data_IF_384294102818
#
_entry.id   IF_384294102818
#
_cell.length_a   1.000
_cell.length_b   1.000
_cell.length_c   1.000
_cell.angle_alpha   90.00
_cell.angle_beta   90.00
_cell.angle_gamma   90.00
#
_symmetry.space_group_name_H-M   'P 1'
#
loop_
_entity.id
_entity.type
_entity.pdbx_description
1 polymer ?
#
# COMPACT_ATOMS: atom_id res chain seq x y z
N UNK A 1 73.19 38.94 42.46
CA UNK A 1 72.34 38.39 41.11
C UNK A 1 71.09 38.36 41.87
N UNK A 2 70.30 39.03 41.31
CA UNK A 2 69.12 39.50 41.49
C UNK A 2 67.69 38.76 41.19
N UNK A 3 66.69 38.71 42.05
CA UNK A 3 65.77 38.23 42.26
C UNK A 3 64.50 38.65 40.69
N UNK A 4 64.95 39.85 40.02
CA UNK A 4 64.74 40.27 38.71
C UNK A 4 64.91 39.30 37.71
N UNK A 5 66.29 38.47 37.55
CA UNK A 5 66.93 38.09 36.82
C UNK A 5 66.23 36.81 36.47
N UNK A 6 66.08 36.19 38.04
CA UNK A 6 65.15 34.69 37.80
C UNK A 6 63.56 34.51 37.75
N UNK A 7 62.85 35.56 38.17
CA UNK A 7 61.73 35.83 37.08
C UNK A 7 61.38 36.08 35.71
N UNK A 8 63.01 36.97 34.65
CA UNK A 8 63.19 36.86 33.44
C UNK A 8 63.34 35.36 33.30
N UNK A 9 63.72 34.85 33.68
CA UNK A 9 64.82 33.59 33.27
C UNK A 9 63.33 32.53 32.83
N UNK A 10 62.25 32.55 34.00
CA UNK A 10 61.61 31.11 34.04
C UNK A 10 60.76 31.94 32.86
N UNK A 11 60.06 33.10 32.90
CA UNK A 11 59.15 33.76 31.64
C UNK A 11 59.82 33.45 30.86
N UNK A 12 60.90 33.29 30.06
CA UNK A 12 62.11 33.18 28.79
C UNK A 12 61.94 31.54 29.08
N UNK A 13 61.78 31.04 29.57
CA UNK A 13 61.74 29.02 29.89
C UNK A 13 60.08 28.81 29.10
N UNK A 14 59.07 29.30 30.00
CA UNK A 14 57.71 29.19 29.24
C UNK A 14 57.70 29.46 27.89
N UNK A 15 58.13 31.07 27.74
CA UNK A 15 58.02 31.54 26.52
C UNK A 15 58.63 30.29 25.15
N UNK A 16 59.56 30.04 25.47
CA UNK A 16 60.55 28.91 24.62
C UNK A 16 59.58 27.67 24.39
N UNK A 17 59.04 27.27 25.82
CA UNK A 17 58.05 25.75 25.47
C UNK A 17 56.72 25.51 25.09
N UNK A 18 56.49 27.15 24.87
CA UNK A 18 55.25 27.43 24.10
C UNK A 18 55.13 27.54 22.62
N UNK A 19 57.09 28.60 22.45
CA UNK A 19 57.38 28.15 20.88
C UNK A 19 57.51 27.00 20.32
N UNK A 20 58.12 25.81 21.53
CA UNK A 20 58.18 24.66 21.03
C UNK A 20 57.43 23.98 20.90
N UNK A 21 56.65 23.71 21.39
CA UNK A 21 54.61 23.07 21.25
C UNK A 21 54.36 23.49 20.05
N UNK A 22 54.85 25.08 19.81
CA UNK A 22 53.94 25.18 18.44
C UNK A 22 54.78 24.91 17.33
N UNK A 23 55.51 24.71 17.48
CA UNK A 23 56.92 24.19 16.15
C UNK A 23 56.57 22.93 16.07
N UNK A 24 56.58 22.07 17.12
CA UNK A 24 56.28 20.37 17.03
C UNK A 24 54.94 20.66 16.39
N UNK A 25 54.02 20.95 17.05
CA UNK A 25 52.53 20.96 16.22
C UNK A 25 52.44 21.73 15.04
N UNK A 26 52.78 22.09 14.44
CA UNK A 26 53.07 23.19 13.34
C UNK A 26 54.45 21.67 12.39
N UNK A 27 55.43 21.33 12.85
CA UNK A 27 55.92 20.48 12.48
C UNK A 27 55.43 18.64 12.37
N UNK A 28 54.71 18.61 13.08
CA UNK A 28 54.11 16.71 13.04
C UNK A 28 52.99 17.27 12.36
N UNK A 29 52.50 18.70 12.02
CA UNK A 29 51.04 18.56 11.29
C UNK A 29 51.51 18.89 10.23
N UNK A 30 52.78 19.67 9.46
CA UNK A 30 52.95 19.17 8.02
C UNK A 30 53.79 17.77 7.89
N UNK A 31 53.87 17.09 8.22
CA UNK A 31 54.74 15.53 8.40
C UNK A 31 53.53 15.07 8.01
N UNK A 32 52.51 15.03 9.09
CA UNK A 32 50.70 14.02 8.85
C UNK A 32 50.44 14.33 7.61
N UNK A 33 50.50 15.65 6.94
CA UNK A 33 49.36 16.20 5.87
C UNK A 33 50.38 15.95 4.86
N UNK A 34 51.35 15.61 4.22
CA UNK A 34 52.21 15.12 3.54
C UNK A 34 52.11 13.67 3.21
N UNK A 35 52.09 12.64 4.32
CA UNK A 35 51.75 11.23 4.19
C UNK A 35 50.44 10.85 4.17
N UNK A 36 49.51 11.56 4.26
CA UNK A 36 48.29 11.79 3.96
C UNK A 36 48.29 12.09 2.36
N UNK A 37 48.52 12.68 1.92
CA UNK A 37 48.58 13.31 0.10
C UNK A 37 49.18 11.99 -0.59
N UNK A 38 50.17 11.38 -0.05
CA UNK A 38 50.88 10.43 -0.50
C UNK A 38 50.06 9.20 -0.64
N UNK A 39 49.54 8.39 0.82
CA UNK A 39 48.73 7.69 0.64
C UNK A 39 47.37 8.03 -0.55
N UNK A 40 47.11 8.97 -0.81
CA UNK A 40 46.26 9.71 -1.52
C UNK A 40 46.49 9.60 -3.09
N UNK A 41 48.17 10.05 -2.82
CA UNK A 41 48.73 10.00 -4.92
C UNK A 41 48.90 7.74 -4.86
N UNK A 42 49.42 7.23 -4.10
CA UNK A 42 49.42 5.80 -4.40
C UNK A 42 48.66 5.34 -4.30
N UNK A 43 46.87 5.99 -4.17
CA UNK A 43 45.66 5.47 -4.11
C UNK A 43 45.42 5.26 -5.82
N UNK A 44 45.04 6.34 -5.71
CA UNK A 44 45.33 6.72 -7.12
C UNK A 44 45.46 5.86 -8.55
N UNK A 45 47.46 6.51 -8.43
CA UNK A 45 47.96 5.61 -9.13
C UNK A 45 47.91 4.04 -9.29
N UNK A 46 47.62 3.49 -8.09
CA UNK A 46 46.99 1.75 -7.93
C UNK A 46 45.41 1.84 -8.84
N UNK A 47 44.81 2.66 -8.49
CA UNK A 47 43.25 2.89 -9.31
C UNK A 47 43.56 2.76 -10.60
N UNK A 48 44.13 3.21 -11.15
CA UNK A 48 44.45 3.79 -12.41
C UNK A 48 45.47 2.49 -13.27
N UNK A 49 46.25 1.95 -12.53
CA UNK A 49 46.80 1.08 -12.82
C UNK A 49 45.61 -0.71 -12.73
N UNK A 50 44.68 -0.45 -12.31
CA UNK A 50 43.81 -1.37 -11.90
C UNK A 50 44.32 -2.52 -10.93
N UNK A 51 45.08 -1.82 -10.25
CA UNK A 51 45.39 -2.83 -8.64
C UNK A 51 44.64 -2.46 -7.68
N UNK A 52 43.37 -3.21 -7.70
CA UNK A 52 41.88 -2.57 -6.81
C UNK A 52 42.33 -2.63 -5.08
N UNK A 53 42.91 -3.83 -4.64
CA UNK A 53 42.97 -4.15 -3.16
C UNK A 53 44.25 -3.20 -2.72
N UNK A 54 45.48 -2.76 -3.31
CA UNK A 54 46.50 -1.78 -3.08
C UNK A 54 46.02 -0.63 -2.93
N UNK A 55 45.13 -0.22 -4.22
CA UNK A 55 44.97 0.86 -3.97
C UNK A 55 43.85 1.38 -2.40
N UNK A 56 42.66 0.44 -2.58
CA UNK A 56 41.87 0.39 -1.55
C UNK A 56 42.80 0.47 0.15
N UNK A 57 43.35 -0.01 -0.16
CA UNK A 57 44.31 -0.21 1.56
C UNK A 57 45.53 0.95 1.37
N UNK A 58 45.44 2.22 0.50
CA UNK A 58 46.16 3.17 0.76
C UNK A 58 44.85 4.12 0.92
N UNK A 59 43.86 3.84 0.21
CA UNK A 59 42.74 4.54 0.84
C UNK A 59 42.61 4.76 2.29
N UNK A 60 42.14 3.79 2.72
CA UNK A 60 41.70 2.76 4.20
C UNK A 60 43.02 3.63 5.39
N UNK A 61 44.39 3.71 4.61
CA UNK A 61 45.40 4.24 5.31
C UNK A 61 45.34 5.44 5.03
N UNK A 62 44.93 6.43 3.86
CA UNK A 62 44.17 7.93 4.38
C UNK A 62 43.18 8.27 5.17
N UNK A 63 42.46 7.47 5.10
CA UNK A 63 41.44 7.33 5.99
C UNK A 63 41.28 7.71 7.29
N UNK A 64 42.66 6.70 7.85
CA UNK A 64 42.87 6.58 9.23
C UNK A 64 43.52 7.54 9.75
N UNK A 65 44.14 8.61 8.90
CA UNK A 65 44.61 10.01 9.32
C UNK A 65 43.97 11.24 9.43
N UNK A 66 43.38 11.44 8.06
CA UNK A 66 41.85 12.20 8.09
C UNK A 66 40.71 11.75 7.03
N UNK A 67 39.82 11.98 8.47
CA UNK A 67 38.30 11.23 8.11
C UNK A 67 37.36 12.61 7.60
N UNK A 68 37.83 12.48 6.03
CA UNK A 68 36.09 13.82 5.73
C UNK A 68 35.61 13.20 4.64
N UNK A 69 34.60 14.27 4.42
CA UNK A 69 33.19 13.43 3.65
C UNK A 69 34.07 13.60 2.22
N UNK A 70 35.15 14.49 1.73
CA UNK A 70 35.31 14.38 0.79
C UNK A 70 36.32 13.31 0.00
N UNK A 71 36.48 12.94 1.39
CA UNK A 71 37.90 11.32 1.09
C UNK A 71 36.52 10.65 1.04
N UNK A 72 35.51 10.07 2.03
CA UNK A 72 34.32 8.85 1.88
C UNK A 72 34.16 9.15 0.35
N UNK A 73 33.68 10.00 -0.02
CA UNK A 73 33.38 10.18 -1.46
C UNK A 73 33.96 9.49 -2.30
N UNK A 74 35.33 9.69 -2.84
CA UNK A 74 36.49 9.68 -3.59
C UNK A 74 36.17 7.89 -3.53
N UNK A 75 36.61 7.55 -2.44
CA UNK A 75 36.65 6.14 -1.91
C UNK A 75 35.27 5.32 -2.30
N UNK A 76 34.27 5.91 -1.82
CA UNK A 76 32.92 4.91 -2.88
C UNK A 76 32.66 4.92 -4.26
N UNK A 77 33.57 6.04 -4.94
CA UNK A 77 33.71 6.29 -6.04
C UNK A 77 34.67 5.26 -6.97
N UNK A 78 35.31 4.92 -6.24
CA UNK A 78 36.49 4.25 -6.14
C UNK A 78 35.54 2.83 -6.06
N UNK A 79 34.94 2.29 -5.18
CA UNK A 79 34.49 1.07 -4.92
C UNK A 79 33.39 1.11 -5.85
N UNK A 80 32.47 1.77 -6.36
CA UNK A 80 31.58 1.67 -7.10
C UNK A 80 32.65 0.76 -8.95
N UNK A 81 33.39 1.72 -8.65
CA UNK A 81 34.17 1.88 -10.33
C UNK A 81 34.84 0.56 -10.51
N UNK A 82 35.30 0.33 -9.18
CA UNK A 82 36.19 -1.42 -9.68
C UNK A 82 35.40 -2.80 -9.57
N UNK A 83 34.09 -2.02 -9.28
CA UNK A 83 33.36 -3.72 -9.03
C UNK A 83 33.07 -4.50 -8.00
N UNK A 84 34.23 -3.58 -6.22
CA UNK A 84 33.55 -3.99 -5.33
C UNK A 84 32.32 -3.66 -5.04
N UNK A 85 31.41 -4.41 -4.95
CA UNK A 85 29.93 -3.95 -4.88
C UNK A 85 29.52 -4.10 -3.41
N UNK A 86 30.06 -5.09 -2.39
CA UNK A 86 29.74 -5.47 -1.41
C UNK A 86 30.23 -3.91 -0.61
N UNK A 87 31.40 -3.88 -0.93
CA UNK A 87 32.62 -3.04 -0.09
C UNK A 87 31.85 -0.99 -0.63
N UNK A 88 31.27 -1.24 -1.41
CA UNK A 88 30.71 0.04 -1.51
C UNK A 88 29.65 0.41 -0.86
N UNK A 89 28.24 -0.31 -0.96
CA UNK A 89 27.42 -0.12 -0.14
C UNK A 89 27.48 -0.25 1.34
N UNK A 90 28.24 -0.94 1.59
CA UNK A 90 28.75 -0.96 3.32
C UNK A 90 29.39 0.55 3.35
N UNK A 91 30.34 0.50 2.67
CA UNK A 91 31.06 2.18 3.16
C UNK A 91 30.15 3.43 3.12
N UNK A 92 29.58 3.00 2.23
CA UNK A 92 27.82 3.90 1.81
C UNK A 92 27.50 4.34 3.21
N UNK A 93 26.92 3.05 4.29
CA UNK A 93 25.65 2.91 4.85
C UNK A 93 26.97 2.92 6.46
N UNK A 94 28.51 3.23 6.31
CA UNK A 94 29.70 3.30 7.12
C UNK A 94 29.43 5.06 7.11
N UNK A 95 29.54 5.54 6.03
CA UNK A 95 29.64 7.15 5.76
C UNK A 95 27.87 7.88 6.18
N UNK A 96 27.03 7.04 5.79
CA UNK A 96 25.64 7.64 6.37
C UNK A 96 25.50 7.46 7.88
N UNK A 97 26.21 6.81 8.49
CA UNK A 97 26.58 6.84 9.73
C UNK A 97 27.22 8.11 10.09
N UNK A 98 28.15 7.60 10.26
CA UNK A 98 29.55 8.77 10.37
C UNK A 98 29.06 10.85 10.30
N UNK A 99 27.93 10.70 8.71
CA UNK A 99 28.23 11.72 8.25
C UNK A 99 26.67 11.93 7.64
N UNK A 100 25.68 11.44 8.66
CA UNK A 100 24.29 11.67 8.89
C UNK A 100 23.86 12.59 8.06
N UNK A 101 24.37 14.19 8.00
CA UNK A 101 23.32 15.25 6.94
C UNK A 101 24.13 15.05 5.40
N UNK A 102 24.56 14.53 4.92
CA UNK A 102 25.11 14.40 3.49
C UNK A 102 24.20 13.23 3.02
N UNK A 103 23.40 13.46 2.21
CA UNK A 103 22.71 12.70 1.14
C UNK A 103 23.13 12.22 0.36
N UNK A 104 24.28 12.30 0.06
CA UNK A 104 25.15 11.58 -1.09
C UNK A 104 25.06 9.84 -0.54
N UNK A 105 25.73 9.56 0.05
CA UNK A 105 25.49 8.32 1.22
C UNK A 105 24.23 7.69 0.44
N UNK A 106 22.78 8.04 0.60
CA UNK A 106 21.55 7.72 0.85
C UNK A 106 21.41 7.69 -0.44
N UNK A 107 21.36 8.72 -1.91
CA UNK A 107 21.68 8.21 -3.01
C UNK A 107 22.06 7.00 -3.99
N UNK A 108 23.43 7.31 -3.10
CA UNK A 108 23.87 6.21 -3.56
C UNK A 108 23.73 4.78 -3.34
N UNK A 109 23.17 4.37 -2.13
CA UNK A 109 22.49 3.25 -1.52
C UNK A 109 20.78 2.84 -2.09
N UNK A 110 20.30 4.19 -2.25
CA UNK A 110 19.22 4.00 -3.39
C UNK A 110 19.34 3.36 -4.23
N UNK A 111 20.08 4.67 -5.18
CA UNK A 111 20.42 3.95 -6.71
C UNK A 111 20.84 2.95 -7.14
N UNK A 112 22.25 2.27 -6.05
CA UNK A 112 22.16 0.80 -5.77
C UNK A 112 21.42 -0.29 -6.08
N UNK A 113 20.68 -0.32 -4.66
CA UNK A 113 19.37 -0.89 -4.34
C UNK A 113 18.07 -1.06 -5.17
N UNK A 114 18.42 -0.11 -6.23
CA UNK A 114 16.91 -0.19 -7.12
C UNK A 114 17.52 -0.77 -8.40
N UNK A 115 18.85 -0.17 -8.83
CA UNK A 115 19.20 -1.05 -9.75
C UNK A 115 19.68 -2.41 -9.67
N UNK A 116 19.42 -2.96 -8.42
CA UNK A 116 19.75 -4.42 -8.12
C UNK A 116 18.30 -4.64 -7.67
N UNK A 117 17.41 -4.10 -7.94
CA UNK A 117 15.72 -4.21 -7.73
C UNK A 117 15.36 -5.10 -6.25
N UNK A 118 16.22 -4.40 -5.50
CA UNK A 118 16.34 -4.75 -4.01
C UNK A 118 15.36 -3.29 -3.29
N UNK A 119 14.15 -3.59 -3.55
CA UNK A 119 13.23 -2.48 -3.41
C UNK A 119 13.13 -2.05 -1.68
N UNK A 120 12.91 -3.12 -0.97
CA UNK A 120 13.00 -3.28 0.55
C UNK A 120 14.23 -2.34 1.26
N UNK A 121 15.70 -2.71 0.27
CA UNK A 121 16.71 -1.85 1.06
C UNK A 121 16.97 -0.47 0.21
N UNK A 122 16.15 -0.40 -0.79
CA UNK A 122 16.04 0.86 -1.22
C UNK A 122 14.99 1.82 -0.10
N UNK A 123 13.89 1.31 -0.06
CA UNK A 123 12.73 2.18 0.77
C UNK A 123 12.98 1.90 2.23
N UNK A 124 13.65 1.04 2.74
CA UNK A 124 14.50 1.11 3.92
C UNK A 124 15.56 2.40 3.88
N UNK A 125 16.25 2.68 3.08
CA UNK A 125 17.31 3.58 2.57
C UNK A 125 16.77 4.74 2.68
N UNK A 126 15.43 5.31 2.20
CA UNK A 126 14.45 6.44 1.85
C UNK A 126 14.29 6.66 3.36
N UNK A 127 13.13 5.98 4.23
CA UNK A 127 12.79 5.88 5.42
C UNK A 127 13.93 6.28 6.24
N UNK A 128 15.00 6.12 6.14
CA UNK A 128 16.43 6.62 6.87
C UNK A 128 16.91 8.02 6.51
N UNK A 129 16.74 8.43 5.87
CA UNK A 129 16.96 9.58 5.21
C UNK A 129 15.84 10.35 5.69
N UNK A 130 14.38 10.30 5.82
CA UNK A 130 13.60 11.06 5.99
C UNK A 130 13.85 11.07 7.45
N UNK A 131 13.58 10.26 8.53
CA UNK A 131 13.59 9.96 9.58
C UNK A 131 14.57 11.12 10.31
N UNK A 132 15.77 11.59 9.70
CA UNK A 132 17.02 12.51 9.77
C UNK A 132 16.70 13.43 9.16
N UNK A 133 15.47 14.17 8.05
CA UNK A 133 15.25 15.04 7.84
C UNK A 133 16.15 15.47 6.70
N UNK A 134 16.63 14.61 6.23
CA UNK A 134 17.83 14.51 4.70
C UNK A 134 16.57 14.75 3.56
N UNK A 135 16.43 15.55 2.71
CA UNK A 135 15.97 15.49 1.61
C UNK A 135 16.91 15.57 -0.10
N UNK A 136 17.41 15.61 -0.75
CA UNK A 136 17.40 16.01 -2.60
C UNK A 136 16.72 16.16 -3.41
N UNK A 137 16.63 16.55 -4.57
CA UNK A 137 16.70 16.29 -5.89
C UNK A 137 16.51 14.92 -6.32
N UNK A 138 17.84 14.26 -5.95
CA UNK A 138 17.65 13.09 -6.34
C UNK A 138 17.13 12.07 -5.74
N UNK A 139 17.44 12.12 -4.38
CA UNK A 139 16.00 10.92 -3.64
C UNK A 139 14.87 10.90 -4.12
N UNK A 140 14.25 12.47 -4.36
CA UNK A 140 12.80 12.46 -4.61
C UNK A 140 12.73 11.99 -5.42
N UNK A 141 13.35 12.04 -6.63
CA UNK A 141 13.33 11.54 -8.10
C UNK A 141 13.08 9.83 -8.31
N UNK A 142 14.40 9.40 -7.62
CA UNK A 142 14.37 8.29 -7.07
C UNK A 142 12.99 7.62 -6.69
N UNK A 143 12.28 8.15 -5.41
CA UNK A 143 11.35 7.70 -3.98
C UNK A 143 9.93 7.50 -5.83
N UNK A 144 9.82 9.33 -6.53
CA UNK A 144 9.14 9.19 -7.34
C UNK A 144 9.07 7.98 -8.34
N UNK A 145 9.79 7.41 -8.98
CA UNK A 145 10.10 6.54 -10.12
C UNK A 145 9.66 5.08 -9.75
N UNK A 146 10.11 5.24 -8.58
CA UNK A 146 9.66 3.45 -7.61
C UNK A 146 8.35 3.29 -6.98
N UNK A 147 7.52 4.37 -7.10
CA UNK A 147 6.53 4.43 -6.18
C UNK A 147 5.47 3.52 -5.72
N UNK A 148 6.07 2.85 -6.84
CA UNK A 148 5.04 1.37 -7.14
C UNK A 148 5.38 0.18 -7.56
N UNK A 149 6.69 0.59 -6.88
CA UNK A 149 7.23 -1.23 -6.92
C UNK A 149 6.83 -1.95 -5.96
N UNK A 150 6.82 -3.00 -6.25
CA UNK A 150 5.64 -3.61 -4.95
C UNK A 150 6.32 -5.36 -4.91
N UNK A 151 5.88 -6.25 -3.73
CA UNK A 151 6.38 -7.42 -4.02
C UNK A 151 4.56 -8.93 -3.91
N UNK A 152 5.28 -9.81 -4.36
CA UNK A 152 3.88 -10.55 -4.01
C UNK A 152 4.50 -11.83 -3.36
N UNK A 153 3.89 -11.80 -2.19
CA UNK A 153 3.68 -13.16 -1.30
C UNK A 153 2.47 -14.28 -2.00
N UNK A 154 3.61 -15.36 -2.00
CA UNK A 154 2.34 -16.46 -3.05
C UNK A 154 2.40 -17.35 -1.77
N UNK A 155 0.60 -16.96 -1.45
CA UNK A 155 -0.40 -17.54 -0.55
C UNK A 155 -1.08 -18.72 -1.02
N UNK A 156 -1.27 -18.13 -2.76
CA UNK A 156 -2.00 -19.37 -3.41
C UNK A 156 -3.57 -20.02 -2.28
N UNK A 157 -4.34 -18.77 -2.07
CA UNK A 157 -5.76 -19.07 -1.54
C UNK A 157 -6.39 -19.35 -2.59
N UNK A 158 -7.69 -20.45 -2.37
CA UNK A 158 -8.52 -20.74 -3.43
C UNK A 158 -9.60 -19.58 -4.04
N UNK A 159 -9.44 -18.48 -2.91
CA UNK A 159 -11.00 -17.41 -3.26
C UNK A 159 -10.60 -16.70 -1.93
N UNK A 160 -10.89 -15.33 -2.48
CA UNK A 160 -10.59 -14.06 -1.39
C UNK A 160 -11.97 -13.08 -2.08
N UNK A 161 -12.01 -12.57 -0.95
CA UNK A 161 -13.07 -11.42 -0.81
C UNK A 161 -11.89 -9.85 -0.82
N UNK A 162 -12.31 -8.23 -0.73
CA UNK A 162 -11.77 -7.16 -0.85
C UNK A 162 -11.35 -7.07 0.91
N UNK A 163 -10.65 -6.62 1.17
CA UNK A 163 -10.58 -6.19 2.44
C UNK A 163 -11.35 -4.88 2.89
N UNK A 164 -11.76 -5.00 3.89
CA UNK A 164 -12.56 -4.04 4.52
C UNK A 164 -12.47 -4.22 6.49
N UNK A 165 -11.99 -2.62 6.90
CA UNK A 165 -11.47 -2.36 7.85
C UNK A 165 -10.10 -3.32 8.13
N UNK A 166 -9.24 -3.26 8.03
CA UNK A 166 -8.23 -3.99 8.00
C UNK A 166 -7.85 -5.51 7.72
N UNK A 167 -9.34 -6.75 7.88
CA UNK A 167 -9.35 -7.47 7.32
C UNK A 167 -9.54 -8.18 6.15
N UNK A 168 -9.15 -9.32 5.72
CA UNK A 168 -9.72 -9.99 4.58
C UNK A 168 -10.47 -11.25 4.64
N UNK A 169 -11.27 -11.70 3.96
CA UNK A 169 -12.08 -12.96 4.26
C UNK A 169 -10.98 -14.21 3.05
N UNK A 170 -10.39 -14.73 3.50
CA UNK A 170 -9.81 -15.49 2.09
C UNK A 170 -10.28 -17.19 2.54
N UNK A 171 -10.14 -18.17 1.40
CA UNK A 171 -10.57 -19.68 1.55
C UNK A 171 -9.87 -19.99 1.01
N UNK A 172 -8.64 -21.46 1.74
CA UNK A 172 -7.92 -22.70 1.68
C UNK A 172 -8.68 -23.45 0.70
N UNK A 173 -9.95 -24.41 0.87
CA UNK A 173 -10.36 -25.30 1.00
C UNK A 173 -11.73 -25.25 0.57
N UNK A 174 -12.59 -26.31 0.12
CA UNK A 174 -14.07 -25.73 -0.47
C UNK A 174 -15.10 -25.26 0.49
N UNK A 175 -14.67 -24.93 1.79
CA UNK A 175 -15.81 -24.60 2.64
C UNK A 175 -14.48 -24.76 4.06
N UNK A 176 -13.57 -23.92 3.72
CA UNK A 176 -12.96 -23.42 4.56
C UNK A 176 -12.13 -22.21 4.47
N UNK A 177 -13.04 -21.11 5.43
CA UNK A 177 -13.02 -19.46 5.35
C UNK A 177 -12.16 -19.10 6.74
N UNK A 178 -11.00 -17.99 6.44
CA UNK A 178 -10.71 -17.54 7.59
C UNK A 178 -10.63 -16.29 7.01
N UNK A 179 -9.93 -15.05 8.18
CA UNK A 179 -9.29 -13.87 8.07
C UNK A 179 -7.95 -13.93 7.51
N UNK A 180 -7.37 -13.30 7.23
CA UNK A 180 -6.04 -12.35 7.32
C UNK A 180 -6.19 -10.69 7.34
N UNK A 181 -4.61 -10.47 7.88
CA UNK A 181 -4.34 -8.79 8.36
C UNK A 181 -4.28 -8.35 6.64
N UNK A 182 -3.69 -7.06 6.73
CA UNK A 182 -3.60 -6.41 5.69
C UNK A 182 -1.87 -6.67 4.70
N UNK A 183 -1.45 -7.77 5.65
CA UNK A 183 0.40 -8.24 5.33
C UNK A 183 -0.09 -9.70 5.15
N UNK A 184 -1.01 -10.29 4.99
CA UNK A 184 -1.40 -11.68 4.63
C UNK A 184 -1.69 -12.67 5.66
N UNK A 185 -1.18 -12.32 7.38
CA UNK A 185 -1.18 -12.98 8.41
C UNK A 185 -2.42 -13.35 8.74
N UNK A 186 -2.51 -14.77 8.52
CA UNK A 186 -3.79 -14.87 9.59
C UNK A 186 -4.29 -14.62 10.79
N UNK A 187 -5.26 -14.06 11.28
CA UNK A 187 -5.82 -13.14 12.27
C UNK A 187 -6.86 -14.26 12.69
N UNK A 188 -7.50 -15.03 11.80
CA UNK A 188 -8.72 -15.81 12.13
C UNK A 188 -8.46 -17.25 11.19
N UNK A 189 -8.60 -18.09 12.41
CA UNK A 189 -8.20 -19.37 11.43
C UNK A 189 -9.59 -19.73 10.40
N UNK A 190 -9.12 -21.44 9.58
CA UNK A 190 -9.98 -21.42 8.76
C UNK A 190 -11.30 -22.52 9.28
N UNK A 191 -12.68 -21.83 9.98
CA UNK A 191 -13.23 -22.37 11.21
C UNK A 191 -14.62 -22.53 10.65
N UNK A 192 -14.70 -21.61 9.51
CA UNK A 192 -16.12 -21.22 8.51
C UNK A 192 -15.89 -21.65 7.62
N UNK A 193 -17.83 -22.33 6.90
CA UNK A 193 -18.05 -22.45 5.75
C UNK A 193 -18.67 -21.28 4.90
N UNK A 194 -18.73 -20.10 5.55
CA UNK A 194 -19.02 -18.73 5.20
C UNK A 194 -18.18 -17.74 5.83
N UNK A 195 -18.26 -16.74 5.18
CA UNK A 195 -17.45 -15.93 5.97
C UNK A 195 -17.61 -14.06 5.34
N UNK A 196 -18.23 -13.00 6.26
CA UNK A 196 -19.11 -12.10 5.91
C UNK A 196 -17.54 -10.90 5.86
N UNK A 197 -17.63 -9.75 5.18
CA UNK A 197 -16.78 -8.72 5.49
C UNK A 197 -16.84 -8.15 6.93
N UNK A 198 -15.75 -7.65 7.28
CA UNK A 198 -15.84 -7.02 8.75
C UNK A 198 -15.57 -5.46 8.27
N UNK A 199 -16.95 -5.29 9.24
CA UNK A 199 -17.60 -3.36 9.22
C UNK A 199 -17.13 -2.62 10.09
N UNK A 200 -15.75 -3.06 11.02
CA UNK A 200 -14.81 -2.47 12.13
C UNK A 200 -15.60 -2.93 13.78
N UNK A 201 -16.53 -3.43 13.83
CA UNK A 201 -17.42 -4.01 15.09
C UNK A 201 -17.39 -5.77 15.11
N UNK A 202 -18.12 -6.37 14.02
CA UNK A 202 -18.53 -7.68 13.77
C UNK A 202 -18.08 -8.47 12.82
N UNK A 203 -18.17 -9.54 12.44
CA UNK A 203 -17.84 -10.30 11.43
C UNK A 203 -19.09 -11.86 11.44
N UNK A 204 -19.96 -11.55 10.35
CA UNK A 204 -21.12 -12.38 10.63
C UNK A 204 -20.17 -14.17 9.80
N UNK A 205 -20.24 -15.07 10.53
CA UNK A 205 -19.69 -16.29 9.84
C UNK A 205 -20.47 -17.49 10.16
N UNK A 206 -20.51 -18.54 9.38
CA UNK A 206 -21.03 -19.79 9.65
C UNK A 206 -20.02 -20.46 9.72
N UNK A 207 -20.02 -21.34 11.29
CA UNK A 207 -19.26 -22.26 11.61
C UNK A 207 -19.08 -23.52 10.75
N UNK A 208 -18.39 -23.97 10.89
CA UNK A 208 -17.90 -25.83 10.21
C UNK A 208 -18.57 -26.75 11.07
N UNK A 209 -19.44 -26.17 12.59
CA UNK A 209 -19.82 -27.09 13.22
C UNK A 209 -21.50 -26.90 12.82
N UNK A 210 -22.01 -25.59 11.96
CA UNK A 210 -22.99 -25.73 11.49
C UNK A 210 -23.31 -24.16 12.40
N UNK A 211 -24.64 -23.40 11.89
CA UNK A 211 -24.65 -21.92 12.15
C UNK A 211 -24.12 -21.15 11.71
N UNK A 212 -25.08 -20.03 12.23
CA UNK A 212 -24.18 -18.52 11.70
C UNK A 212 -24.15 -17.46 13.51
N UNK A 213 -22.95 -17.01 13.03
CA UNK A 213 -22.83 -16.27 14.63
C UNK A 213 -21.93 -14.79 13.81
N UNK A 214 -22.28 -13.86 14.78
CA UNK A 214 -21.38 -12.60 14.48
C UNK A 214 -20.49 -13.04 15.59
N UNK A 215 -19.45 -12.26 14.70
CA UNK A 215 -17.77 -12.50 16.10
C UNK A 215 -17.10 -11.55 16.14
N UNK A 216 -16.14 -10.64 17.53
CA UNK A 216 -15.60 -10.11 17.28
C UNK A 216 -14.27 -10.74 16.47
N UNK A 217 -13.40 -9.43 15.65
CA UNK A 217 -12.60 -9.51 15.57
C UNK A 217 -11.14 -10.67 15.64
N UNK A 218 -11.34 -10.86 16.96
CA UNK A 218 -10.62 -12.12 18.15
C UNK A 218 -11.27 -13.13 17.75
N UNK A 219 -12.25 -13.68 17.37
CA UNK A 219 -13.11 -14.88 17.01
C UNK A 219 -13.87 -15.08 18.09
N UNK A 220 -14.00 -14.34 19.01
CA UNK A 220 -15.15 -14.08 20.26
C UNK A 220 -16.52 -13.89 19.68
N UNK A 221 -17.85 -14.88 19.62
CA UNK A 221 -18.96 -14.91 19.65
C UNK A 221 -19.61 -13.88 20.05
N UNK A 222 -19.90 -12.89 19.58
CA UNK A 222 -21.09 -11.77 19.83
C UNK A 222 -22.66 -11.78 20.16
N UNK A 223 -23.02 -12.58 19.19
CA UNK A 223 -24.48 -13.73 19.22
C UNK A 223 -24.84 -14.33 18.19
N UNK A 224 -25.76 -14.72 18.01
CA UNK A 224 -26.14 -16.25 17.42
C UNK A 224 -27.72 -16.20 17.22
N UNK A 225 -28.20 -16.88 15.81
CA UNK A 225 -29.76 -16.81 15.50
C UNK A 225 -30.12 -18.12 16.98
N UNK A 226 -31.24 -17.63 17.15
CA UNK A 226 -32.30 -18.69 17.96
C UNK A 226 -31.96 -20.21 17.24
N UNK A 227 -32.23 -21.23 18.18
CA UNK A 227 -31.91 -22.54 17.45
C UNK A 227 -33.19 -23.14 16.32
N UNK A 228 -34.22 -22.50 16.25
CA UNK A 228 -35.15 -22.30 15.42
C UNK A 228 -35.32 -21.56 14.16
N UNK A 229 -34.46 -20.39 14.08
CA UNK A 229 -33.96 -19.80 12.96
C UNK A 229 -32.90 -20.44 12.30
N UNK A 230 -33.38 -21.38 11.28
CA UNK A 230 -33.26 -21.59 9.93
C UNK A 230 -32.45 -20.18 9.04
N UNK A 231 -30.91 -20.34 9.72
CA UNK A 231 -30.52 -19.15 8.43
C UNK A 231 -29.90 -19.61 7.25
N UNK A 232 -30.22 -19.21 6.26
CA UNK A 232 -29.30 -19.90 5.02
C UNK A 232 -28.14 -18.74 4.01
N UNK A 233 -28.59 -17.66 4.79
CA UNK A 233 -27.56 -16.61 4.37
C UNK A 233 -27.08 -15.61 5.00
N UNK A 234 -26.15 -14.48 5.30
CA UNK A 234 -26.35 -13.54 6.63
C UNK A 234 -24.93 -12.62 5.98
N UNK A 235 -25.70 -11.43 5.31
CA UNK A 235 -24.83 -10.26 4.82
C UNK A 235 -24.04 -9.43 6.28
N UNK A 236 -23.29 -9.07 6.34
CA UNK A 236 -22.76 -8.35 7.40
C UNK A 236 -23.57 -7.12 7.82
N UNK A 237 -23.15 -6.71 8.97
CA UNK A 237 -23.50 -5.67 9.76
C UNK A 237 -23.21 -4.62 9.78
N UNK A 238 -24.51 -3.70 9.30
CA UNK A 238 -23.56 -2.39 8.68
C UNK A 238 -25.16 -1.18 9.39
N UNK A 239 -24.81 -0.15 9.68
CA UNK A 239 -25.77 0.72 10.23
C UNK A 239 -26.96 0.14 11.32
N UNK A 240 -26.17 -0.95 12.05
CA UNK A 240 -26.83 -1.49 13.09
C UNK A 240 -28.12 -2.77 12.68
N UNK A 241 -27.85 -2.86 11.47
CA UNK A 241 -28.53 -3.87 10.04
C UNK A 241 -27.93 -4.43 9.82
N UNK A 242 -28.84 -6.03 9.29
CA UNK A 242 -28.18 -7.07 8.33
C UNK A 242 -28.94 -7.74 7.73
N UNK A 243 -28.70 -8.30 6.30
CA UNK A 243 -30.20 -9.33 5.77
C UNK A 243 -29.49 -10.61 6.07
N UNK A 244 -30.58 -11.29 6.87
CA UNK A 244 -30.49 -12.61 7.02
C UNK A 244 -31.48 -12.91 6.11
N UNK A 245 -31.25 -14.57 5.38
CA UNK A 245 -31.89 -15.02 4.78
C UNK A 245 -32.65 -16.24 5.52
N UNK A 246 -33.87 -16.65 5.55
CA UNK A 246 -34.53 -17.84 6.23
C UNK A 246 -35.86 -17.89 5.52
N UNK A 247 -36.31 -18.71 5.74
CA UNK A 247 -37.60 -19.26 4.84
C UNK A 247 -37.49 -19.05 3.20
N UNK A 248 -36.34 -18.68 2.33
CA UNK A 248 -36.19 -18.34 1.05
C UNK A 248 -36.12 -16.90 0.95
N UNK A 249 -36.54 -16.19 1.55
CA UNK A 249 -36.62 -14.85 2.03
C UNK A 249 -35.33 -14.17 2.48
N UNK A 250 -34.92 -13.11 2.18
CA UNK A 250 -34.04 -12.14 3.12
C UNK A 250 -34.95 -10.77 4.05
N UNK A 251 -34.56 -11.04 5.48
CA UNK A 251 -35.21 -9.91 6.12
C UNK A 251 -34.18 -9.24 6.80
N UNK A 252 -34.25 -7.82 7.03
CA UNK A 252 -33.45 -7.41 7.88
C UNK A 252 -33.48 -7.33 8.95
N UNK A 253 -32.48 -8.08 10.20
CA UNK A 253 -32.23 -7.82 11.59
C UNK A 253 -31.21 -7.04 12.41
N UNK A 254 -31.45 -6.91 13.63
CA UNK A 254 -30.48 -6.75 14.28
C UNK A 254 -29.59 -7.39 14.66
N UNK A 255 -28.36 -7.03 15.44
CA UNK A 255 -27.22 -7.77 15.70
C UNK A 255 -27.58 -8.80 16.51
N UNK A 256 -28.44 -8.97 17.29
CA UNK A 256 -29.36 -10.29 17.98
C UNK A 256 -29.78 -11.25 16.77
N UNK A 257 -30.45 -11.15 15.32
CA UNK A 257 -31.12 -11.93 14.64
C UNK A 257 -32.23 -11.81 14.84
N UNK A 258 -32.68 -10.66 15.42
CA UNK A 258 -34.54 -10.27 15.88
C UNK A 258 -35.03 -9.41 14.28
N UNK A 259 -36.04 -10.16 13.95
CA UNK A 259 -36.51 -9.24 12.56
C UNK A 259 -36.93 -7.76 13.13
N UNK A 260 -36.66 -7.49 11.95
CA UNK A 260 -37.06 -5.30 12.17
C UNK A 260 -37.57 -5.35 10.99
N UNK A 261 -37.93 -5.88 9.66
CA UNK A 261 -38.99 -5.78 8.35
C UNK A 261 -38.09 -6.99 7.20
N UNK A 262 -39.33 -7.23 6.27
CA UNK A 262 -38.52 -8.00 5.39
C UNK A 262 -39.33 -8.50 4.50
N UNK A 263 -38.65 -9.75 4.21
CA UNK A 263 -39.66 -10.62 3.04
C UNK A 263 -39.25 -10.13 1.28
N UNK A 264 -38.11 -9.89 1.09
CA UNK A 264 -37.35 -10.00 0.08
C UNK A 264 -36.68 -10.88 -0.86
N UNK A 265 -36.82 -10.91 -2.34
CA UNK A 265 -35.74 -11.74 -2.40
C UNK A 265 -34.53 -11.70 -2.62
N UNK A 266 -33.99 -10.55 -2.78
CA UNK A 266 -32.87 -9.93 -2.34
C UNK A 266 -32.91 -9.02 -1.70
N UNK A 267 -32.00 -8.95 -0.40
CA UNK A 267 -31.66 -7.88 -0.03
C UNK A 267 -30.37 -6.88 0.58
N UNK A 268 -29.89 -6.00 -0.25
CA UNK A 268 -28.43 -5.55 -0.48
C UNK A 268 -28.16 -4.89 1.31
N UNK A 269 -27.24 -4.39 1.42
CA UNK A 269 -26.34 -3.57 2.34
C UNK A 269 -26.80 -2.51 2.58
N UNK A 270 -27.01 -1.87 3.62
CA UNK A 270 -27.35 -0.31 4.17
C UNK A 270 -26.31 0.41 3.73
N UNK A 271 -26.43 1.32 3.51
CA UNK A 271 -25.74 2.57 3.22
C UNK A 271 -25.81 4.51 3.20
N UNK A 272 -25.47 4.85 3.89
CA UNK A 272 -26.26 6.24 3.75
C UNK A 272 -27.34 5.93 4.01
N UNK A 273 -28.10 5.05 4.89
CA UNK A 273 -29.73 4.87 5.55
C UNK A 273 -30.47 4.57 4.19
N UNK A 274 -29.68 4.09 3.17
CA UNK A 274 -30.32 3.56 1.79
C UNK A 274 -29.93 2.25 1.34
N UNK A 275 -30.71 1.14 1.24
CA UNK A 275 -30.57 -0.28 0.72
C UNK A 275 -31.25 -0.35 -1.08
N UNK A 276 -31.25 -1.34 -2.14
CA UNK A 276 -31.03 -1.89 -2.43
C UNK A 276 -32.03 -3.17 -2.64
N UNK A 277 -33.26 -3.22 -2.44
CA UNK A 277 -34.27 -4.54 -2.41
C UNK A 277 -34.60 -5.45 -4.00
N UNK A 278 -34.96 -6.59 -4.08
CA UNK A 278 -35.83 -6.97 -5.05
C UNK A 278 -37.27 -7.85 -4.18
N UNK A 279 -38.44 -7.77 -5.23
CA UNK A 279 -39.35 -8.14 -5.06
C UNK A 279 -39.75 -8.69 -6.33
N UNK A 280 -39.91 -9.92 -6.45
CA UNK A 280 -40.26 -10.62 -8.01
C UNK A 280 -39.15 -10.38 -8.31
N UNK A 281 -39.65 -9.42 -9.77
CA UNK A 281 -38.94 -9.40 -11.09
C UNK A 281 -37.97 -7.78 -10.85
N UNK A 282 -38.96 -7.10 -9.67
CA UNK A 282 -38.38 -5.49 -9.65
C UNK A 282 -37.36 -5.23 -8.36
N UNK A 283 -36.62 -3.95 -8.99
CA UNK A 283 -35.81 -3.91 -7.79
C UNK A 283 -36.24 -2.40 -7.27
N UNK A 284 -36.09 -2.05 -5.76
CA UNK A 284 -36.88 -1.09 -5.00
C UNK A 284 -35.55 -0.43 -4.16
N UNK A 285 -35.80 1.22 -4.04
CA UNK A 285 -34.56 1.47 -3.09
C UNK A 285 -35.71 1.31 -1.62
N UNK A 286 -34.64 1.58 -0.64
CA UNK A 286 -35.83 1.33 0.66
C UNK A 286 -34.98 2.39 1.35
N UNK A 287 -35.71 3.13 2.36
CA UNK A 287 -35.06 3.28 3.61
C UNK A 287 -34.35 2.93 4.65
N UNK A 288 -33.81 3.52 6.21
CA UNK A 288 -33.79 2.95 7.19
C UNK A 288 -35.01 2.17 7.79
N UNK A 289 -35.95 2.62 7.66
CA UNK A 289 -37.36 1.88 8.25
C UNK A 289 -38.19 0.87 7.21
N UNK A 290 -37.40 0.53 6.61
CA UNK A 290 -37.82 -0.24 5.20
C UNK A 290 -39.24 0.28 4.48
N UNK A 291 -39.02 1.80 4.35
CA UNK A 291 -40.02 2.07 3.24
C UNK A 291 -39.42 2.58 1.74
N UNK A 292 -40.42 2.01 0.66
CA UNK A 292 -39.72 2.38 -0.38
C UNK A 292 -39.60 4.18 -0.83
N UNK A 293 -38.28 4.21 -1.37
CA UNK A 293 -37.80 5.77 -2.11
C UNK A 293 -38.56 5.69 -2.98
N UNK A 294 -39.42 6.59 -3.06
CA UNK A 294 -40.14 7.13 -4.21
C UNK A 294 -41.21 5.78 -4.85
N UNK A 295 -41.81 6.35 -5.98
CA UNK A 295 -42.63 5.34 -6.94
C UNK A 295 -42.16 4.54 -7.90
N UNK A 296 -40.45 4.89 -8.00
CA UNK A 296 -40.15 3.89 -9.04
C UNK A 296 -39.30 2.58 -8.72
N UNK A 297 -39.91 1.77 -9.57
CA UNK A 297 -38.84 0.42 -9.78
C UNK A 297 -38.06 0.12 -10.81
N UNK A 298 -37.25 -0.91 -10.65
CA UNK A 298 -35.90 -0.99 -11.58
C UNK A 298 -35.77 -2.70 -12.00
N UNK A 299 -35.18 -2.22 -13.30
CA UNK A 299 -34.70 -4.21 -14.06
C UNK A 299 -34.06 -4.51 -12.70
N UNK A 300 -33.06 -3.45 -12.67
CA UNK A 300 -32.15 -4.27 -11.57
C UNK A 300 -31.16 -2.55 -11.09
N UNK A 301 -31.12 -2.98 -9.81
CA UNK A 301 -30.22 -2.19 -9.09
C UNK A 301 -28.55 -2.58 -8.55
N UNK A 302 -27.62 -2.31 -9.16
CA UNK A 302 -26.12 -2.74 -9.02
C UNK A 302 -26.19 -2.60 -7.47
N UNK A 303 -25.29 -3.37 -7.17
CA UNK A 303 -24.61 -3.99 -5.38
C UNK A 303 -23.00 -4.43 -6.27
N UNK A 304 -22.50 -3.97 -5.16
CA UNK A 304 -20.77 -4.41 -5.05
C UNK A 304 -20.94 -5.93 -4.32
N UNK A 305 -19.71 -6.14 -4.32
CA UNK A 305 -19.33 -7.44 -3.68
C UNK A 305 -19.70 -7.33 -2.22
N UNK A 306 -19.85 -6.32 -1.49
CA UNK A 306 -20.45 -6.15 -0.39
C UNK A 306 -21.87 -5.77 -0.25
N UNK A 307 -22.98 -6.07 -0.98
CA UNK A 307 -24.52 -5.90 -1.15
C UNK A 307 -24.65 -4.63 -1.30
N UNK A 308 -23.72 -3.52 -1.50
CA UNK A 308 -23.81 -2.16 -1.01
C UNK A 308 -24.19 -1.56 -2.54
N UNK A 309 -25.65 -0.51 -2.76
CA UNK A 309 -25.91 -0.37 -4.25
C UNK A 309 -25.23 1.35 -3.70
N UNK A 310 -25.42 1.99 -2.84
CA UNK A 310 -25.13 3.86 -2.76
C UNK A 310 -24.11 3.52 -2.21
N UNK A 311 -23.08 4.78 -2.99
CA UNK A 311 -21.97 5.02 -2.47
C UNK A 311 -21.67 6.71 -3.36
N UNK A 312 -21.50 7.48 -2.29
CA UNK A 312 -21.70 8.90 -2.54
C UNK A 312 -22.98 10.03 -2.82
N UNK A 313 -23.81 8.84 -2.35
CA UNK A 313 -25.32 9.58 -2.77
C UNK A 313 -25.91 9.16 -4.22
N UNK A 314 -25.49 8.07 -4.92
CA UNK A 314 -25.48 7.30 -6.20
C UNK A 314 -25.95 6.32 -6.08
N UNK A 315 -26.60 5.86 -7.04
CA UNK A 315 -26.31 4.38 -6.99
C UNK A 315 -26.84 3.86 -8.70
N UNK A 316 -26.21 2.52 -9.33
CA UNK A 316 -26.78 2.11 -10.92
C UNK A 316 -27.84 1.35 -10.70
N UNK A 317 -28.77 1.77 -11.61
CA UNK A 317 -30.41 1.06 -11.78
C UNK A 317 -30.01 1.10 -13.32
N UNK A 318 -31.16 -0.04 -13.56
CA UNK A 318 -30.82 -0.42 -15.13
C UNK A 318 -32.55 -0.76 -15.19
N UNK A 319 -32.63 0.14 -16.37
CA UNK A 319 -34.64 0.36 -17.37
C UNK A 319 -34.02 -0.04 -19.16
N UNK A 320 -34.56 -0.43 -19.11
CA UNK A 320 -34.61 -0.27 -21.13
C UNK A 320 -33.33 -1.45 -21.65
N UNK A 321 -32.73 -2.69 -20.81
CA UNK A 321 -31.48 -2.91 -20.72
C UNK A 321 -30.22 -2.24 -20.79
N UNK A 322 -30.29 -1.02 -19.87
CA UNK A 322 -29.12 -0.19 -20.01
C UNK A 322 -28.89 0.45 -18.15
N UNK A 323 -27.27 0.49 -17.95
CA UNK A 323 -27.75 0.84 -16.66
C UNK A 323 -27.53 2.70 -16.84
N UNK A 324 -28.01 3.31 -15.79
CA UNK A 324 -28.07 4.53 -15.49
C UNK A 324 -27.72 5.15 -14.12
N UNK A 325 -27.42 6.21 -13.60
CA UNK A 325 -27.30 7.01 -12.88
C UNK A 325 -28.40 7.45 -11.36
N UNK A 326 -28.54 6.75 -10.54
CA UNK A 326 -29.87 7.37 -9.64
C UNK A 326 -29.40 8.27 -8.06
N UNK A 327 -29.83 9.05 -8.04
CA UNK A 327 -29.99 9.73 -6.76
C UNK A 327 -30.37 9.15 -5.04
N UNK A 328 -29.93 9.28 -4.11
CA UNK A 328 -31.01 9.30 -3.04
C UNK A 328 -32.25 9.43 -2.78
N UNK A 329 -32.80 9.91 -3.57
CA UNK A 329 -34.59 9.57 -4.01
C UNK A 329 -34.92 9.33 -5.37
N UNK A 330 -34.03 8.20 -5.68
CA UNK A 330 -34.41 7.22 -7.17
C UNK A 330 -34.85 8.02 -8.15
N UNK A 331 -34.08 9.07 -8.08
CA UNK A 331 -34.29 10.01 -9.47
C UNK A 331 -33.37 10.04 -10.02
N UNK A 332 -33.26 10.05 -11.60
CA UNK A 332 -32.38 9.85 -12.38
C UNK A 332 -31.21 11.12 -12.38
N UNK A 333 -29.82 10.77 -12.35
CA UNK A 333 -28.86 11.84 -12.37
C UNK A 333 -28.33 11.61 -13.81
N UNK A 334 -27.79 12.64 -14.61
CA UNK A 334 -26.98 13.35 -15.39
C UNK A 334 -27.99 12.56 -16.86
N UNK A 335 -27.28 12.49 -17.96
CA UNK A 335 -27.74 12.14 -18.97
C UNK A 335 -27.02 10.41 -19.70
N UNK A 336 -25.88 9.97 -18.93
CA UNK A 336 -24.94 8.68 -19.08
C UNK A 336 -26.05 7.85 -19.28
N UNK A 337 -26.06 6.60 -20.16
CA UNK A 337 -26.59 5.35 -20.12
C UNK A 337 -25.21 3.95 -20.60
N UNK A 338 -25.22 3.09 -20.03
CA UNK A 338 -24.11 2.35 -20.12
C UNK A 338 -24.66 1.12 -20.44
N UNK A 339 -23.98 -0.28 -21.10
CA UNK A 339 -24.06 -1.40 -20.81
C UNK A 339 -23.60 -2.45 -20.19
N UNK A 340 -22.77 -2.16 -19.43
CA UNK A 340 -22.31 -2.62 -17.83
C UNK A 340 -21.46 -1.75 -17.36
N UNK A 341 -21.47 -1.59 -16.10
CA UNK A 341 -21.27 -1.24 -14.83
C UNK A 341 -20.73 -1.41 -13.71
N UNK A 342 -19.49 -0.94 -13.14
CA UNK A 342 -18.98 -1.50 -11.76
C UNK A 342 -19.46 -0.53 -10.57
N UNK A 343 -19.91 -0.76 -10.03
CA UNK A 343 -20.51 0.16 -8.82
C UNK A 343 -19.26 1.03 -8.11
N UNK A 344 -19.72 2.34 -7.91
CA UNK A 344 -18.75 3.17 -6.78
C UNK A 344 -18.24 2.04 -5.29
N UNK A 345 -16.93 2.29 -5.38
CA UNK A 345 -16.53 1.39 -4.42
C UNK A 345 -15.80 2.60 -3.20
N UNK A 346 -15.69 3.54 -3.60
CA UNK A 346 -14.72 4.72 -3.23
C UNK A 346 -15.58 6.09 -3.16
N UNK A 347 -14.98 7.08 -2.88
CA UNK A 347 -15.37 8.72 -3.56
C UNK A 347 -14.42 8.99 -4.91
N UNK A 348 -13.99 8.06 -5.81
CA UNK A 348 -13.23 8.07 -6.71
C UNK A 348 -13.92 7.24 -7.91
N UNK A 349 -14.01 7.82 -8.84
CA UNK A 349 -14.51 7.33 -10.27
C UNK A 349 -14.91 5.89 -10.41
N UNK A 350 -15.92 5.59 -10.91
CA UNK A 350 -16.70 4.25 -11.39
C UNK A 350 -16.72 3.96 -12.34
N UNK A 351 -16.14 2.77 -12.67
CA UNK A 351 -15.94 2.08 -14.12
C UNK A 351 -17.36 1.68 -14.99
N UNK A 352 -17.65 1.90 -16.31
CA UNK A 352 -18.77 2.18 -16.95
C UNK A 352 -18.19 2.10 -18.38
N UNK A 353 -19.18 0.51 -18.87
CA UNK A 353 -19.20 0.20 -20.56
C UNK A 353 -19.68 0.73 -21.05
N UNK A 354 -19.39 0.89 -22.32
CA UNK A 354 -20.25 1.64 -23.85
C UNK A 354 -20.83 0.31 -24.54
N UNK A 355 -20.75 -1.19 -24.35
CA UNK A 355 -21.11 -2.38 -24.83
C UNK A 355 -19.53 -2.77 -25.59
N UNK A 356 -18.41 -1.74 -25.96
CA UNK A 356 -17.16 -2.56 -26.15
C UNK A 356 -16.33 -2.50 -26.02
N UNK A 357 -15.87 -0.98 -24.99
CA UNK A 357 -14.82 -0.79 -23.68
C UNK A 357 -15.52 -0.47 -22.48
N UNK A 358 -14.53 0.11 -21.66
CA UNK A 358 -14.81 0.72 -20.58
C UNK A 358 -13.77 1.52 -20.22
N UNK A 359 -14.86 2.41 -19.65
CA UNK A 359 -13.97 4.07 -19.14
C UNK A 359 -14.43 4.55 -17.49
N UNK A 360 -14.43 5.29 -17.19
CA UNK A 360 -14.38 5.78 -15.84
C UNK A 360 -15.71 6.97 -16.09
N UNK A 361 -16.22 7.56 -15.45
CA UNK A 361 -17.36 8.33 -14.74
C UNK A 361 -16.83 9.21 -13.34
N UNK A 362 -17.70 10.32 -13.29
CA UNK A 362 -17.53 10.96 -12.02
C UNK A 362 -19.36 10.48 -10.83
N UNK A 363 -19.35 11.17 -9.92
CA UNK A 363 -20.92 10.85 -9.24
C UNK A 363 -21.75 11.81 -9.91
N UNK A 364 -21.72 12.66 -10.95
CA UNK A 364 -22.02 13.39 -11.78
C UNK A 364 -22.36 12.53 -13.15
N UNK A 365 -21.74 11.75 -13.44
CA UNK A 365 -21.93 10.73 -14.53
C UNK A 365 -21.07 11.52 -16.07
N UNK A 366 -20.21 12.40 -15.80
CA UNK A 366 -19.81 13.16 -16.47
C UNK A 366 -18.24 11.47 -16.51
N UNK A 367 -17.86 11.58 -17.75
CA UNK A 367 -17.07 11.03 -18.61
C UNK A 367 -15.56 11.51 -17.89
N UNK A 368 -14.75 10.69 -16.92
CA UNK A 368 -13.21 11.29 -16.95
C UNK A 368 -12.18 10.79 -17.16
N UNK A 369 -12.31 9.74 -17.61
CA UNK A 369 -11.53 8.98 -18.70
C UNK A 369 -12.21 7.92 -19.75
N UNK A 370 -11.62 8.38 -20.68
CA UNK A 370 -12.47 7.75 -22.29
C UNK A 370 -12.34 6.58 -22.44
N UNK A 371 -13.34 5.40 -23.20
CA UNK A 371 -13.20 4.47 -23.10
C UNK A 371 -12.66 3.74 -23.82
N UNK A 372 -11.02 3.18 -23.04
CA UNK A 372 -9.91 2.16 -24.12
C UNK A 372 -10.02 1.16 -23.68
N UNK A 373 -10.52 0.70 -22.40
CA UNK A 373 -10.02 -1.11 -21.88
C UNK A 373 -10.96 -1.81 -22.06
N UNK A 374 -10.33 -2.88 -22.24
CA UNK A 374 -11.77 -4.38 -22.33
C UNK A 374 -12.01 -4.79 -21.25
N UNK A 375 -11.59 -4.48 -19.92
CA UNK A 375 -12.22 -4.32 -18.91
C UNK A 375 -11.69 -3.67 -17.95
N UNK A 376 -12.55 -3.26 -16.67
CA UNK A 376 -12.39 -2.22 -15.23
C UNK A 376 -12.95 -2.44 -14.39
N UNK A 377 -12.76 -2.00 -12.75
CA UNK A 377 -12.88 -1.94 -12.21
C UNK A 377 -13.20 -0.62 -11.64
N UNK A 378 -13.57 -0.22 -10.67
CA UNK A 378 -14.05 1.28 -9.93
C UNK A 378 -12.72 1.45 -9.34
N UNK A 379 -12.15 2.84 -9.25
CA UNK A 379 -11.12 3.33 -8.61
C UNK A 379 -11.18 3.22 -6.89
N UNK A 380 -10.21 2.91 -6.24
CA UNK A 380 -10.34 2.59 -5.12
C UNK A 380 -9.01 2.85 -4.12
N UNK A 381 -8.76 3.48 -3.18
CA UNK A 381 -7.58 3.88 -2.66
C UNK A 381 -6.62 4.31 -3.68
N UNK A 382 -7.21 5.35 -4.79
CA UNK A 382 -6.19 5.55 -5.44
C UNK A 382 -5.89 4.91 -7.10
N UNK A 383 -6.33 3.43 -7.21
CA UNK A 383 -6.12 2.75 -7.93
C UNK A 383 -7.75 2.26 -8.76
N UNK A 384 -7.79 1.52 -10.00
CA UNK A 384 -8.68 0.78 -10.69
C UNK A 384 -8.06 -0.39 -11.13
N UNK A 385 -8.14 -1.50 -10.99
CA UNK A 385 -8.02 -2.69 -11.58
C UNK A 385 -8.36 -2.44 -13.72
N UNK A 386 -7.47 -2.73 -14.48
CA UNK A 386 -8.13 -2.83 -15.86
C UNK A 386 -7.45 -4.01 -16.41
N UNK A 387 -8.00 -4.67 -17.38
CA UNK A 387 -7.47 -5.71 -18.13
C UNK A 387 -7.49 -5.25 -19.80
N UNK A 388 -6.70 -5.72 -20.50
CA UNK A 388 -6.65 -6.15 -21.88
C UNK A 388 -5.88 -7.86 -22.22
N UNK A 389 -6.54 -8.07 -23.26
CA UNK A 389 -6.08 -9.12 -23.53
C UNK A 389 -6.52 -10.26 -22.86
N UNK A 390 -7.30 -10.30 -21.71
CA UNK A 390 -7.12 -10.87 -20.59
C UNK A 390 -6.73 -11.05 -19.40
N UNK A 391 -5.73 -10.20 -19.34
CA UNK A 391 -4.77 -9.85 -18.30
C UNK A 391 -5.29 -8.59 -17.40
N UNK A 392 -4.74 -8.49 -16.12
CA UNK A 392 -5.13 -7.47 -15.39
C UNK A 392 -4.06 -6.39 -15.00
N UNK A 393 -4.08 -5.66 -14.89
CA UNK A 393 -2.91 -4.47 -14.05
C UNK A 393 -3.51 -3.38 -13.73
N UNK A 394 -2.79 -2.23 -13.70
CA UNK A 394 -3.32 -0.97 -12.19
C UNK A 394 -3.01 -0.12 -12.89
N UNK A 395 -4.15 0.91 -13.18
CA UNK A 395 -4.00 2.42 -13.35
C UNK A 395 -4.22 3.24 -12.01
N UNK A 396 -3.62 4.52 -12.02
CA UNK A 396 -3.53 5.57 -11.22
C UNK A 396 -4.26 6.30 -10.96
N UNK A 397 -5.03 7.48 -10.35
CA UNK A 397 -5.96 8.27 -10.53
C UNK A 397 -5.55 9.26 -10.44
N UNK A 398 -3.85 9.32 -10.26
CA UNK A 398 -3.37 10.93 -10.61
C UNK A 398 -3.28 11.35 -11.81
N UNK A 399 -2.60 10.66 -12.85
CA UNK A 399 -2.75 10.51 -14.14
C UNK A 399 -3.30 9.48 -15.05
N UNK A 400 -4.47 8.35 -14.71
CA UNK A 400 -4.52 7.94 -15.08
C UNK A 400 -3.35 6.55 -16.30
N UNK A 401 -2.49 6.42 -15.51
CA UNK A 401 -1.22 5.94 -16.25
C UNK A 401 -1.22 4.64 -15.52
N UNK A 402 -1.08 3.54 -16.72
CA UNK A 402 -0.58 1.94 -16.20
C UNK A 402 0.64 1.92 -15.38
N UNK A 403 0.88 1.78 -13.81
CA UNK A 403 1.67 1.58 -13.00
C UNK A 403 2.19 -0.09 -12.64
N UNK A 404 1.27 -0.66 -12.90
CA UNK A 404 1.65 -2.42 -12.86
C UNK A 404 1.09 -2.87 -13.91
N UNK A 405 1.69 -3.76 -14.79
CA UNK A 405 1.25 -4.35 -15.80
C UNK A 405 0.22 -5.34 -16.00
N UNK A 406 0.11 -5.43 -16.97
CA UNK A 406 -1.28 -6.63 -17.54
C UNK A 406 -0.29 -7.71 -16.94
N UNK A 407 -0.60 -8.57 -15.94
CA UNK A 407 0.17 -9.69 -15.76
C UNK A 407 -0.36 -10.64 -14.75
N UNK A 408 -1.93 -9.87 -14.03
CA UNK A 408 -2.68 -10.71 -13.43
C UNK A 408 -3.71 -11.75 -14.21
N UNK A 409 -4.37 -12.61 -14.06
CA UNK A 409 -5.46 -13.51 -14.67
C UNK A 409 -6.80 -12.82 -13.85
N UNK A 410 -6.71 -12.49 -12.53
CA UNK A 410 -7.70 -11.21 -11.80
C UNK A 410 -7.35 -10.46 -10.71
N UNK A 411 -7.68 -9.33 -10.28
CA UNK A 411 -7.61 -8.06 -9.83
C UNK A 411 -7.61 -7.89 -8.08
N UNK A 412 -8.73 -7.64 -7.81
CA UNK A 412 -9.55 -7.25 -6.54
C UNK A 412 -9.27 -5.83 -6.16
N UNK A 413 -9.26 -4.74 -5.47
CA UNK A 413 -9.52 -3.67 -4.99
C UNK A 413 -8.33 -3.40 -4.05
N UNK A 414 -7.54 -2.46 -4.11
CA UNK A 414 -6.53 -1.85 -2.78
C UNK A 414 -7.00 -1.51 -1.90
N UNK A 415 -6.28 -1.61 -1.11
CA UNK A 415 -6.45 -1.15 0.33
C UNK A 415 -5.87 -0.21 0.30
N UNK A 416 -5.84 0.67 1.74
CA UNK A 416 -5.58 2.16 2.01
C UNK A 416 -3.99 2.16 2.18
N UNK A 417 -3.65 0.58 2.65
CA UNK A 417 -2.37 0.70 3.16
C UNK A 417 -1.50 0.08 1.89
N UNK A 418 -2.05 -0.05 0.55
CA UNK A 418 -0.99 -0.33 -0.74
C UNK A 418 -1.27 -1.74 -0.96
N UNK A 419 -2.23 -2.66 -0.34
CA UNK A 419 -2.57 -4.01 -0.65
C UNK A 419 -3.33 -4.74 -1.62
N UNK A 420 -3.31 -5.80 -2.05
CA UNK A 420 -3.87 -6.15 -2.70
C UNK A 420 -4.16 -7.76 -3.11
N UNK A 421 -5.15 -8.18 -3.33
CA UNK A 421 -5.35 -10.05 -3.66
C UNK A 421 -5.04 -9.68 -5.43
N UNK A 422 -4.07 -10.48 -5.24
CA UNK A 422 -4.49 -10.85 -7.45
C UNK A 422 -4.35 -12.27 -7.40
N UNK A 423 -5.11 -12.71 -8.91
CA UNK A 423 -4.35 -13.80 -9.04
C UNK A 423 -3.54 -13.98 -10.30
N UNK A 424 -2.64 -14.71 -10.17
CA UNK A 424 -1.66 -15.48 -10.92
C UNK A 424 -2.12 -16.77 -12.21
N UNK A 425 -3.20 -17.89 -11.80
CA UNK A 425 -3.72 -18.78 -12.48
C UNK A 425 -3.61 -20.20 -11.20
N UNK A 426 -3.33 -19.98 -10.44
CA UNK A 426 -3.14 -21.15 -9.42
C UNK A 426 -3.52 -20.89 -8.19
N UNK A 427 -4.42 -19.79 -8.06
CA UNK A 427 -4.50 -19.34 -6.61
C UNK A 427 -4.75 -17.90 -6.81
N UNK A 428 -5.13 -17.25 -5.40
CA UNK A 428 -4.82 -15.65 -5.55
C UNK A 428 -3.74 -15.78 -4.14
N UNK A 429 -2.78 -14.46 -4.64
CA UNK A 429 -1.33 -14.01 -3.40
C UNK A 429 -1.88 -12.31 -3.46
N UNK A 430 -1.13 -12.09 -2.38
CA UNK A 430 -0.97 -11.06 -1.90
C UNK A 430 0.27 -10.06 -2.43
N UNK A 431 -0.66 -8.86 -3.07
CA UNK A 431 0.81 -7.69 -3.85
C UNK A 431 0.67 -6.60 -2.91
N UNK A 432 1.85 -6.22 -2.61
CA UNK A 432 2.08 -4.87 -1.38
C UNK A 432 3.41 -4.38 -2.53
N UNK A 433 2.37 -3.20 -2.35
CA UNK A 433 3.01 -2.08 -2.79
C UNK A 433 4.29 -1.38 -1.51
N UNK A 434 5.92 -1.29 -1.77
CA UNK A 434 6.49 -1.04 -0.85
C UNK A 434 6.73 -0.10 -0.41
N UNK A 435 6.26 0.96 -0.98
CA UNK A 435 5.89 2.68 -0.47
C UNK A 435 5.28 3.26 0.76
N UNK A 436 3.78 2.32 0.59
CA UNK A 436 2.83 2.18 1.70
C UNK A 436 3.10 1.35 2.91
N UNK A 437 4.41 0.81 2.88
CA UNK A 437 4.71 0.30 4.27
C UNK A 437 6.03 0.23 4.66
N UNK A 438 6.03 1.60 5.08
CA UNK A 438 7.00 2.45 5.88
C UNK A 438 7.22 2.80 7.16
#
# INVERSE_FOLDING_TARGET
MGKGSMKLAVVAALVLMLIGSWYTMFKDGTAEHVEYENHIAVARDRADKKLYEEAYDSYKAALSMFDSIELREEIADFCKNSGRTEDYVEFCAETARKYPHDPKSYVRMAEYYSEAENYFMFFSTLTKAEKRGIRSAELDALEAAYKYAFQIKALGYRDVRVFSNGLCAVRRGADEWGFTDLNGKVQLGFNYTAAGDYTGYYIAVEHRSGGYALIDPTGREKSKPAETLQVEDCLFLFEDKMAVKYGGKYHYCDMWFNELFGSYDYAGTFSGGLAAVKEGDRWYVIDSSGNKVGEKSFEEIKVDEKGVAFRNGVAFAKENGKYFLIDTSANRVGNGEWADVDCFNSNQPAAVSNGQKWGFIDTAGNVVLDYSYGQARSFSNGFAAVAEDGKWGYVIIEDYSLKIDYQFVDAKDFSASGTVYVSRGTGWDLLEIYSYNQ
#
